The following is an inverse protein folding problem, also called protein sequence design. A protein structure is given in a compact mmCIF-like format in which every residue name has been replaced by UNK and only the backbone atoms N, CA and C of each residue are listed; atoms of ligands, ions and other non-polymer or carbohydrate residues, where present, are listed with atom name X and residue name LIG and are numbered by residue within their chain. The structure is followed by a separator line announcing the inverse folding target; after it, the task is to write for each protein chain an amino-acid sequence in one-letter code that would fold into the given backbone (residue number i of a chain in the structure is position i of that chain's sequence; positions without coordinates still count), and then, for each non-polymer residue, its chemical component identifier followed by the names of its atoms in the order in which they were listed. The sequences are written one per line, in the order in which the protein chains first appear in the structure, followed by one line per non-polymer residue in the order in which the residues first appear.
data_IF_240299478796
#
_entry.id   IF_240299478796
#
_cell.length_a   1.000
_cell.length_b   1.000
_cell.length_c   1.000
_cell.angle_alpha   90.00
_cell.angle_beta   90.00
_cell.angle_gamma   90.00
#
_symmetry.space_group_name_H-M   'P 1'
#
loop_
_entity.id
_entity.type
_entity.pdbx_description
1 polymer ?
#
# COMPACT_ATOMS: atom_id res chain seq x y z
N UNK A 1 7.83 -22.00 7.09
CA UNK A 1 6.55 -21.30 6.24
C UNK A 1 5.85 -21.60 5.34
N UNK A 2 4.38 -21.68 5.92
CA UNK A 2 3.32 -22.15 4.93
C UNK A 2 3.69 -21.17 3.65
N UNK A 3 3.01 -21.93 2.63
CA UNK A 3 2.75 -21.53 1.05
C UNK A 3 1.97 -20.32 0.68
N UNK A 4 0.92 -19.61 1.59
CA UNK A 4 -0.40 -19.42 1.94
C UNK A 4 0.43 -17.43 2.48
N UNK A 5 1.05 -17.19 3.07
CA UNK A 5 1.24 -16.30 4.36
C UNK A 5 1.97 -14.85 3.23
N UNK A 6 0.70 -14.17 3.21
CA UNK A 6 0.75 -12.92 2.08
C UNK A 6 2.02 -11.37 2.82
N UNK A 7 1.76 -11.76 4.30
CA UNK A 7 2.14 -10.35 5.30
C UNK A 7 3.40 -11.24 5.80
N UNK A 8 4.56 -11.03 5.96
CA UNK A 8 5.55 -11.37 6.85
C UNK A 8 5.67 -10.00 7.84
N UNK A 9 5.99 -10.45 9.13
CA UNK A 9 6.18 -9.51 10.27
C UNK A 9 7.30 -9.65 10.31
N UNK A 10 8.29 -8.38 10.79
CA UNK A 10 9.68 -8.04 10.52
C UNK A 10 9.93 -7.76 12.22
N UNK A 11 9.13 -8.15 13.06
CA UNK A 11 8.85 -7.13 14.56
C UNK A 11 8.34 -8.76 15.60
N UNK A 12 9.21 -8.98 16.76
CA UNK A 12 8.54 -9.88 17.50
C UNK A 12 7.16 -10.35 17.68
N UNK A 13 6.39 -8.82 17.97
CA UNK A 13 5.07 -9.14 18.14
C UNK A 13 4.16 -8.58 16.71
N UNK A 14 3.19 -9.66 16.31
CA UNK A 14 2.66 -9.26 15.50
C UNK A 14 1.36 -8.06 15.45
N UNK A 15 2.05 -7.69 14.02
CA UNK A 15 1.48 -5.99 14.13
C UNK A 15 -0.80 -6.29 14.21
N UNK A 16 -1.08 -5.43 15.26
CA UNK A 16 -2.98 -5.31 15.06
C UNK A 16 -3.43 -4.63 14.05
N UNK A 17 -3.77 -5.29 12.56
CA UNK A 17 -4.02 -3.91 11.81
C UNK A 17 -5.78 -3.82 11.81
N UNK A 18 -6.58 -4.44 12.87
CA UNK A 18 -7.66 -4.13 12.82
C UNK A 18 -8.38 -3.17 13.33
N UNK A 19 -9.34 -2.91 12.76
CA UNK A 19 -9.98 -0.90 12.77
C UNK A 19 -8.97 -0.12 12.30
N UNK A 20 -7.97 -0.45 12.03
CA UNK A 20 -6.90 0.69 11.25
C UNK A 20 -7.56 0.99 9.95
N UNK A 21 -7.48 1.98 9.55
CA UNK A 21 -7.38 2.72 8.15
C UNK A 21 -5.73 2.20 7.23
N UNK A 22 -5.84 1.74 6.18
CA UNK A 22 -4.95 0.81 4.97
C UNK A 22 -4.64 2.09 4.12
N UNK A 23 -4.01 2.56 3.96
CA UNK A 23 -3.26 3.30 2.73
C UNK A 23 -2.39 2.37 1.83
N UNK A 24 -2.83 2.75 0.70
CA UNK A 24 -2.20 1.84 -0.70
C UNK A 24 -2.14 2.80 -2.15
N UNK A 25 -0.75 2.45 -2.82
CA UNK A 25 -0.70 3.16 -3.69
C UNK A 25 -0.54 2.34 -4.85
N UNK A 26 -1.34 2.72 -5.73
CA UNK A 26 -1.44 2.06 -7.37
C UNK A 26 -0.51 2.69 -7.78
N UNK A 27 0.22 2.01 -8.51
CA UNK A 27 1.58 2.39 -9.23
C UNK A 27 0.65 3.10 -10.52
N UNK A 28 1.19 4.41 -10.50
CA UNK A 28 0.44 5.24 -11.93
C UNK A 28 1.49 6.57 -12.09
N UNK A 29 1.03 7.47 -13.08
CA UNK A 29 2.01 8.22 -13.67
C UNK A 29 2.92 9.36 -12.71
N UNK A 30 3.58 9.36 -13.07
CA UNK A 30 4.85 10.34 -12.05
C UNK A 30 5.60 9.72 -10.88
N UNK A 31 4.77 8.48 -10.46
CA UNK A 31 4.65 7.80 -8.81
C UNK A 31 4.39 8.84 -8.03
N UNK A 32 3.62 9.68 -8.38
CA UNK A 32 3.20 10.72 -7.47
C UNK A 32 2.39 9.87 -6.14
N UNK A 33 1.71 8.73 -6.16
CA UNK A 33 1.13 7.76 -4.95
C UNK A 33 2.36 7.35 -4.30
N UNK A 34 3.60 6.86 -4.64
CA UNK A 34 4.37 6.39 -4.01
C UNK A 34 5.12 7.74 -3.52
N UNK A 35 5.58 8.54 -3.43
CA UNK A 35 6.26 9.58 -3.43
C UNK A 35 4.75 10.18 -2.10
N UNK A 36 4.07 10.53 -2.49
CA UNK A 36 2.64 10.53 -1.29
C UNK A 36 2.80 9.89 -0.14
N UNK A 37 3.24 8.49 -0.21
CA UNK A 37 3.33 7.24 0.57
C UNK A 37 4.80 7.53 1.47
N UNK A 38 5.75 8.26 1.02
CA UNK A 38 7.05 8.48 1.66
C UNK A 38 6.94 9.65 2.15
N UNK A 39 6.10 10.62 1.78
CA UNK A 39 6.21 12.00 2.65
C UNK A 39 5.35 11.45 4.07
N UNK A 40 4.32 10.58 4.20
CA UNK A 40 3.71 10.00 5.42
C UNK A 40 4.39 9.09 6.32
N UNK A 41 4.91 8.11 5.75
CA UNK A 41 5.97 7.39 6.01
C UNK A 41 7.22 7.89 6.78
N UNK A 42 7.63 9.10 6.39
CA UNK A 42 8.60 10.06 6.91
C UNK A 42 8.38 11.47 7.40
N UNK A 43 6.90 11.43 8.22
CA UNK A 43 6.15 12.17 8.56
C UNK A 43 6.43 12.66 10.35
N UNK A 44 7.21 12.89 11.12
CA UNK A 44 7.16 13.05 12.35
C UNK A 44 5.81 13.09 13.10
N UNK A 45 4.97 13.23 12.83
CA UNK A 45 4.02 13.21 13.13
C UNK A 45 3.28 12.56 13.48
N UNK A 46 3.70 11.62 12.40
CA UNK A 46 2.80 10.05 12.10
C UNK A 46 3.73 9.16 12.91
N UNK A 47 4.81 9.42 13.21
CA UNK A 47 5.43 8.20 13.94
C UNK A 47 5.41 6.69 13.36
N UNK A 48 5.49 6.54 12.03
CA UNK A 48 5.49 5.20 11.42
C UNK A 48 6.57 4.70 11.53
N UNK A 49 6.79 3.20 11.87
CA UNK A 49 7.71 1.99 12.03
C UNK A 49 7.72 1.06 11.34
N UNK A 50 8.48 0.39 10.51
CA UNK A 50 8.21 -0.65 9.42
C UNK A 50 7.58 -1.86 10.44
N UNK A 51 6.50 -2.64 10.41
CA UNK A 51 6.29 -3.98 11.26
C UNK A 51 6.17 -5.19 9.94
N UNK A 52 6.92 -5.30 8.95
CA UNK A 52 6.73 -6.10 7.86
C UNK A 52 7.01 -5.69 6.24
N UNK A 53 6.55 -6.92 5.60
CA UNK A 53 6.42 -6.88 4.57
C UNK A 53 5.49 -7.91 3.73
N UNK A 54 5.07 -7.45 2.35
CA UNK A 54 4.34 -8.53 1.90
C UNK A 54 4.73 -8.95 0.56
N UNK A 55 4.40 -10.54 0.51
CA UNK A 55 5.16 -11.37 -0.46
C UNK A 55 5.57 -10.64 -1.63
N UNK A 56 6.26 -10.77 -2.06
CA UNK A 56 6.92 -9.64 -3.26
C UNK A 56 7.05 -10.81 -4.60
N UNK A 57 6.72 -11.82 -5.04
CA UNK A 57 6.81 -13.11 -5.58
C UNK A 57 6.64 -12.79 -6.61
N UNK A 58 4.70 -12.06 -6.80
CA UNK A 58 4.48 -11.62 -7.74
C UNK A 58 5.24 -9.94 -8.48
N UNK A 59 5.77 -9.70 -7.53
CA UNK A 59 6.37 -8.55 -7.90
C UNK A 59 8.05 -8.33 -8.92
N UNK A 60 7.78 -7.72 -9.88
CA UNK A 60 9.29 -7.62 -10.29
C UNK A 60 10.40 -7.01 -9.10
N UNK A 61 11.25 -8.00 -8.89
CA UNK A 61 12.41 -7.92 -7.88
C UNK A 61 12.93 -7.03 -7.75
N UNK A 62 12.96 -6.48 -6.46
CA UNK A 62 13.35 -5.11 -6.24
C UNK A 62 14.22 -5.18 -4.33
N UNK A 63 15.63 -4.97 -4.34
CA UNK A 63 15.94 -4.31 -2.96
C UNK A 63 16.66 -3.16 -3.08
N UNK A 64 16.66 -2.51 -2.45
CA UNK A 64 17.07 -0.85 -2.12
C UNK A 64 18.10 -1.46 -0.81
N UNK A 65 19.18 -0.56 -0.59
CA UNK A 65 19.94 -0.68 0.37
C UNK A 65 19.29 0.35 1.73
N UNK A 66 19.30 0.85 2.22
CA UNK A 66 19.18 1.23 3.59
C UNK A 66 19.41 2.27 3.40
N UNK A 67 18.67 3.41 3.93
CA UNK A 67 19.08 4.94 3.97
C UNK A 67 20.21 5.50 4.93
N UNK A 68 21.00 6.53 4.52
CA UNK A 68 21.97 6.37 5.51
C UNK A 68 21.24 6.68 7.40
N UNK A 69 20.45 7.12 7.14
CA UNK A 69 19.28 7.02 8.58
C UNK A 69 19.07 5.92 9.35
N UNK A 70 19.22 4.77 8.35
CA UNK A 70 18.75 3.60 9.06
C UNK A 70 19.35 2.38 9.25
N UNK A 71 19.62 1.46 9.94
CA UNK A 71 20.74 0.55 10.47
C UNK A 71 21.05 -0.13 9.01
N UNK A 72 22.18 -0.54 9.15
CA UNK A 72 22.95 -1.23 8.25
C UNK A 72 22.45 -2.56 7.37
N UNK A 73 21.72 -3.14 8.63
CA UNK A 73 21.25 -4.23 7.92
C UNK A 73 19.54 -4.26 7.27
N UNK A 74 18.92 -3.46 7.58
CA UNK A 74 17.62 -3.08 6.85
C UNK A 74 17.87 -2.69 5.11
N UNK A 75 17.08 -3.42 4.95
CA UNK A 75 16.98 -3.50 3.13
C UNK A 75 15.71 -3.06 2.83
N UNK A 76 15.03 -1.92 1.96
CA UNK A 76 13.90 -1.82 1.40
C UNK A 76 13.72 -3.25 1.01
N UNK A 77 11.99 -3.57 0.67
CA UNK A 77 11.48 -4.40 -0.01
C UNK A 77 10.75 -4.21 -1.26
N UNK A 78 10.07 -4.56 -2.24
CA UNK A 78 9.36 -4.41 -2.82
C UNK A 78 7.62 -3.97 -2.60
N UNK A 79 7.45 -4.41 -0.79
CA UNK A 79 6.15 -4.00 -0.53
C UNK A 79 6.22 -4.07 0.72
N UNK A 80 6.66 -2.98 1.45
CA UNK A 80 7.34 -2.80 2.78
C UNK A 80 5.56 -2.03 3.48
N UNK A 81 5.37 -2.62 4.67
CA UNK A 81 4.21 -2.03 5.47
C UNK A 81 5.01 -1.23 6.67
N UNK A 82 4.31 -0.57 6.89
CA UNK A 82 4.65 0.38 8.17
C UNK A 82 3.00 0.66 8.94
N UNK A 83 3.46 0.93 10.03
CA UNK A 83 2.41 1.03 11.27
C UNK A 83 2.65 2.85 11.34
N UNK A 84 1.02 3.55 11.94
CA UNK A 84 1.38 4.64 12.77
C UNK A 84 0.82 5.05 13.66
N UNK A 85 1.61 5.18 14.92
CA UNK A 85 1.02 5.59 15.98
C UNK A 85 -0.42 6.38 15.86
N UNK A 86 -0.75 6.59 15.10
CA UNK A 86 -2.73 7.06 14.57
C UNK A 86 -3.33 6.52 13.95
N UNK A 87 -2.88 4.95 13.97
CA UNK A 87 -4.50 4.07 13.85
C UNK A 87 -4.59 3.81 11.95
N UNK A 88 -3.03 4.12 11.84
CA UNK A 88 -2.76 3.84 9.78
C UNK A 88 -2.14 2.82 9.84
N UNK A 89 -2.50 2.12 8.64
CA UNK A 89 -1.31 1.07 8.08
C UNK A 89 -0.90 1.61 6.84
N UNK A 90 0.44 1.90 6.56
CA UNK A 90 0.45 2.22 5.02
C UNK A 90 1.66 0.54 4.62
N UNK A 91 1.36 0.78 3.29
CA UNK A 91 2.16 -0.23 2.73
C UNK A 91 2.54 0.28 1.05
N UNK A 92 4.00 0.78 1.53
CA UNK A 92 4.91 1.04 -0.10
C UNK A 92 5.24 0.26 -1.02
N UNK A 93 4.62 0.58 -2.05
CA UNK A 93 5.10 -0.58 -3.46
C UNK A 93 5.91 0.50 -3.95
N UNK A 94 7.30 -0.26 -3.98
CA UNK A 94 7.80 0.30 -4.36
C UNK A 94 8.75 -0.60 -6.25
N UNK A 95 7.92 -1.33 -6.54
CA UNK A 95 7.96 -2.19 -7.60
C UNK A 95 6.49 -2.79 -8.33
N UNK A 96 6.29 -2.66 -9.43
CA UNK A 96 5.43 -3.31 -10.38
C UNK A 96 4.67 -4.37 -9.88
N UNK A 97 4.07 -4.72 -10.72
CA UNK A 97 3.09 -6.10 -9.82
C UNK A 97 3.47 -6.91 -11.81
N UNK A 98 4.17 -8.28 -11.79
CA UNK A 98 4.39 -8.56 -12.56
C UNK A 98 2.89 -9.11 -13.93
N UNK A 99 2.44 -8.91 -15.05
CA UNK A 99 1.47 -8.40 -16.01
C UNK A 99 0.63 -9.50 -15.40
N UNK A 100 1.74 -10.72 -15.91
CA UNK A 100 0.99 -12.21 -15.91
C UNK A 100 0.43 -12.52 -14.01
N UNK A 101 0.78 -12.20 -13.74
CA UNK A 101 0.80 -12.17 -11.96
C UNK A 101 -0.61 -10.88 -11.24
N UNK A 102 -1.09 -10.42 -12.14
CA UNK A 102 -1.77 -9.37 -11.34
C UNK A 102 -3.18 -9.69 -11.00
N UNK A 103 -3.70 -11.17 -11.13
CA UNK A 103 -4.82 -11.17 -10.71
C UNK A 103 -4.42 -12.32 -9.74
N UNK A 104 -3.58 -12.91 -9.17
CA UNK A 104 -2.88 -13.75 -8.44
C UNK A 104 -2.76 -12.60 -7.27
N UNK A 105 -1.94 -11.60 -7.28
CA UNK A 105 -1.52 -10.47 -6.27
C UNK A 105 -2.67 -9.96 -5.94
N UNK A 106 -3.74 -9.53 -6.94
CA UNK A 106 -4.81 -8.72 -6.67
C UNK A 106 -5.61 -10.13 -5.38
N UNK A 107 -5.68 -10.94 -5.61
CA UNK A 107 -6.64 -11.77 -5.32
C UNK A 107 -6.30 -11.87 -3.42
N UNK A 108 -4.62 -12.39 -3.36
CA UNK A 108 -4.01 -11.96 -2.32
C UNK A 108 -3.68 -11.22 -1.87
N UNK A 109 -4.20 -9.75 -1.69
CA UNK A 109 -3.90 -8.49 -1.24
C UNK A 109 -5.46 -8.42 -0.90
N UNK A 110 -6.22 -9.00 -1.44
CA UNK A 110 -7.95 -8.62 -1.21
C UNK A 110 -8.27 -9.41 -0.13
N UNK A 111 -7.65 -10.84 0.16
CA UNK A 111 -7.87 -11.71 1.31
C UNK A 111 -6.81 -11.26 2.27
N UNK A 112 -5.62 -10.97 2.38
CA UNK A 112 -5.00 -10.28 3.27
C UNK A 112 -5.99 -9.35 4.23
N UNK A 113 -6.37 -8.22 2.94
CA UNK A 113 -6.85 -6.80 3.97
C UNK A 113 -8.27 -7.39 4.59
N UNK A 114 -9.36 -8.61 4.25
CA UNK A 114 -10.22 -8.97 5.07
C UNK A 114 -10.06 -9.48 6.10
N UNK A 115 -8.75 -10.63 5.93
CA UNK A 115 -8.59 -11.03 7.30
C UNK A 115 -7.78 -10.16 8.31
N UNK A 116 -7.11 -9.35 7.86
CA UNK A 116 -6.27 -8.14 8.88
C UNK A 116 -7.70 -7.04 9.24
N UNK A 117 -8.66 -7.07 9.18
CA UNK A 117 -9.80 -6.31 9.53
C UNK A 117 -10.02 -4.98 9.11
N UNK A 118 -8.86 -4.47 8.47
CA UNK A 118 -8.87 -2.84 8.12
C UNK A 118 -10.32 -2.06 7.93
N UNK A 119 -10.55 -1.40 8.35
CA UNK A 119 -11.95 -0.56 8.48
C UNK A 119 -12.34 0.40 7.44
N UNK A 120 -11.26 0.91 6.97
CA UNK A 120 -11.20 1.25 5.64
C UNK A 120 -10.02 1.05 5.02
N UNK A 121 -10.49 1.33 3.43
CA UNK A 121 -8.81 1.32 2.59
C UNK A 121 -9.01 2.43 1.23
N UNK A 122 -7.76 3.09 1.74
CA UNK A 122 -7.62 4.55 0.99
C UNK A 122 -6.76 4.04 0.06
N UNK A 123 -6.91 3.96 -1.67
CA UNK A 123 -5.83 3.71 -2.74
C UNK A 123 -5.53 5.23 -3.19
N UNK A 124 -4.43 5.33 -3.18
CA UNK A 124 -3.95 6.60 -3.69
C UNK A 124 -3.46 6.50 -5.18
N UNK A 125 -3.70 7.21 -6.46
CA UNK A 125 -3.56 7.00 -7.85
C UNK A 125 -3.56 8.72 -8.11
N UNK A 126 -2.84 8.50 -9.49
CA UNK A 126 -2.64 9.73 -10.05
C UNK A 126 -3.08 9.15 -11.86
N UNK A 127 -3.37 10.18 -12.14
CA UNK A 127 -3.64 10.13 -13.07
C UNK A 127 -2.91 11.62 -14.68
N UNK A 128 -2.87 11.38 -15.41
CA UNK A 128 -2.68 12.59 -16.55
C UNK A 128 -3.28 13.96 -16.61
N UNK A 129 -2.79 15.11 -16.53
CA UNK A 129 -3.85 16.22 -16.78
C UNK A 129 -4.64 16.41 -17.69
N UNK A 130 -4.16 15.69 -19.38
CA UNK A 130 -4.41 15.69 -20.24
C UNK A 130 -5.88 14.65 -20.40
N UNK A 131 -6.03 13.63 -19.44
CA UNK A 131 -7.30 13.31 -19.56
C UNK A 131 -8.82 13.52 -18.49
N UNK A 132 -8.17 15.07 -18.03
CA UNK A 132 -9.09 15.62 -17.05
C UNK A 132 -9.74 16.56 -18.02
N UNK A 133 -10.79 17.38 -17.77
CA UNK A 133 -12.01 18.20 -18.56
C UNK A 133 -11.57 19.33 -17.59
N UNK A 134 -11.82 20.62 -18.57
CA UNK A 134 -11.86 21.54 -18.16
C UNK A 134 -12.57 22.18 -16.38
N UNK A 135 -13.32 21.81 -16.11
CA UNK A 135 -13.86 21.90 -15.14
C UNK A 135 -13.59 21.24 -13.82
N UNK A 136 -12.67 20.41 -13.74
CA UNK A 136 -12.10 19.53 -12.90
C UNK A 136 -10.64 20.15 -12.55
N UNK A 137 -9.69 21.29 -13.65
CA UNK A 137 -8.66 21.65 -13.13
C UNK A 137 -8.32 22.99 -11.74
N UNK A 138 -9.57 23.20 -11.45
CA UNK A 138 -9.62 23.67 -10.25
C UNK A 138 -9.69 22.98 -8.96
N UNK A 139 -10.04 21.94 -8.93
CA UNK A 139 -9.87 20.58 -8.11
C UNK A 139 -9.01 19.89 -7.93
N UNK A 140 -7.61 19.86 -7.22
CA UNK A 140 -6.22 19.79 -7.49
C UNK A 140 -6.40 17.95 -7.43
N UNK A 141 -7.22 17.49 -6.09
CA UNK A 141 -7.52 16.47 -5.76
C UNK A 141 -8.82 15.94 -6.21
N UNK A 142 -9.38 14.21 -6.21
CA UNK A 142 -10.58 14.21 -6.46
C UNK A 142 -10.33 12.81 -5.84
N UNK A 143 -11.86 12.15 -5.16
CA UNK A 143 -11.75 11.13 -4.70
C UNK A 143 -12.62 10.50 -4.94
N UNK A 144 -13.22 8.92 -5.25
CA UNK A 144 -14.37 7.80 -5.66
C UNK A 144 -14.74 7.23 -4.82
N UNK A 145 -15.98 7.41 -4.20
CA UNK A 145 -16.49 6.15 -3.48
C UNK A 145 -16.94 5.02 -3.78
N UNK A 146 -16.95 3.45 -4.17
CA UNK A 146 -17.37 2.36 -4.65
C UNK A 146 -19.44 2.87 -4.11
N UNK A 147 -20.15 2.48 -5.11
CA UNK A 147 -21.49 2.80 -4.71
C UNK A 147 -21.51 1.33 -4.16
N UNK A 148 -22.96 1.38 -3.31
CA UNK A 148 -23.53 0.29 -2.94
C UNK A 148 -24.16 -1.10 -3.57
N UNK A 149 -24.27 -0.41 -4.42
CA UNK A 149 -24.61 -1.36 -6.25
C UNK A 149 -23.48 -2.60 -6.42
N UNK A 150 -21.64 -1.54 -6.45
CA UNK A 150 -20.71 -1.85 -6.65
C UNK A 150 -19.98 -3.10 -5.68
N UNK A 151 -20.50 -2.29 -4.60
CA UNK A 151 -19.98 -3.43 -3.69
C UNK A 151 -20.48 -4.90 -3.49
N UNK A 152 -22.01 -4.76 -3.58
CA UNK A 152 -22.47 -6.07 -4.07
C UNK A 152 -22.10 -6.91 -4.55
N UNK A 153 -21.66 -6.34 -6.08
CA UNK A 153 -20.91 -7.44 -6.57
C UNK A 153 -19.69 -7.79 -6.71
N UNK A 154 -18.82 -7.45 -5.61
CA UNK A 154 -17.57 -8.02 -5.06
C UNK A 154 -17.97 -9.30 -4.01
N UNK A 155 -18.97 -9.34 -3.29
CA UNK A 155 -19.19 -9.90 -2.38
C UNK A 155 -20.26 -11.55 -2.78
N UNK A 156 -20.07 -11.72 -4.02
CA UNK A 156 -21.07 -12.99 -4.84
C UNK A 156 -19.93 -13.40 -5.40
#
# INVERSE_FOLDING_TARGET
MTEDEFFISAISNEPEFRGQTLILPAISIGSVPQLALDLLIHAPTLACRRVGYLDGSQCVPFISPPEPSLPAHEVFTALDVYESSKGLTLVQQRSPVIKASRALFTRRLMHWIQEAGFSDVLIISSMDAAMRVDTEFSTPILYKRPSEAQITHLSS
#
